data_IF_898931127855
#
_entry.id   IF_898931127855
#
_cell.length_a   1.000
_cell.length_b   1.000
_cell.length_c   1.000
_cell.angle_alpha   90.00
_cell.angle_beta   90.00
_cell.angle_gamma   90.00
#
_symmetry.space_group_name_H-M   'P 1'
#
loop_
_entity.id
_entity.type
_entity.pdbx_description
1 polymer ?
#
# COMPACT_ATOMS: atom_id res chain seq x y z
N UNK A 1 7.03 0.46 -3.34
CA UNK A 1 7.23 2.24 -3.21
C UNK A 1 5.82 2.98 -3.03
N UNK A 2 5.82 3.79 -2.32
CA UNK A 2 4.61 4.67 -2.31
C UNK A 2 4.76 6.20 -2.51
N UNK A 3 3.65 6.44 -3.56
CA UNK A 3 3.69 8.21 -3.91
C UNK A 3 2.36 9.11 -3.07
N UNK A 4 2.79 10.37 -2.37
CA UNK A 4 2.21 11.12 -1.37
C UNK A 4 1.89 12.30 -1.94
N UNK A 5 0.86 12.79 -2.52
CA UNK A 5 0.94 14.37 -2.68
C UNK A 5 0.21 15.08 -1.23
N UNK A 6 0.98 16.04 -0.78
CA UNK A 6 0.13 16.97 0.15
C UNK A 6 0.15 18.41 0.21
N UNK A 7 -0.85 18.86 0.45
CA UNK A 7 -0.83 20.18 0.63
C UNK A 7 -0.02 21.05 1.61
N UNK A 8 0.14 22.22 1.02
CA UNK A 8 0.99 23.22 1.73
C UNK A 8 0.96 23.43 3.51
N UNK A 9 -0.87 23.65 3.89
CA UNK A 9 -1.43 23.34 5.10
C UNK A 9 -1.57 21.75 5.63
N UNK A 10 -0.96 20.75 4.88
CA UNK A 10 -0.55 19.27 6.03
C UNK A 10 -2.20 19.08 5.61
N UNK A 11 -3.10 19.41 5.40
CA UNK A 11 -4.78 19.24 6.04
C UNK A 11 -4.97 17.96 5.01
N UNK A 12 -4.77 18.24 3.66
CA UNK A 12 -5.36 17.56 2.25
C UNK A 12 -3.87 16.69 2.09
N UNK A 13 -4.25 14.96 1.91
CA UNK A 13 -3.71 14.00 1.43
C UNK A 13 -4.19 13.42 0.24
N UNK A 14 -3.23 12.68 -0.64
CA UNK A 14 -3.64 11.48 -1.64
C UNK A 14 -2.15 10.85 -1.59
N UNK A 15 -2.94 9.64 -1.53
CA UNK A 15 -1.88 8.56 -1.53
C UNK A 15 -2.18 7.49 -2.63
N UNK A 16 -1.00 6.79 -3.51
CA UNK A 16 -0.84 6.26 -3.95
C UNK A 16 0.13 4.76 -4.65
N UNK A 17 -0.03 3.94 -4.76
CA UNK A 17 0.98 3.11 -5.41
C UNK A 17 1.67 4.35 -6.68
N UNK A 18 3.16 4.12 -6.61
CA UNK A 18 4.42 4.73 -7.39
C UNK A 18 3.80 3.88 -8.72
N UNK A 19 3.42 2.58 -8.90
CA UNK A 19 3.24 1.95 -10.07
C UNK A 19 1.85 1.85 -10.80
N UNK A 20 1.88 2.04 -12.68
CA UNK A 20 0.84 2.36 -12.92
C UNK A 20 0.06 0.70 -13.20
N UNK A 21 -0.90 0.26 -13.42
CA UNK A 21 -2.09 -0.68 -13.79
C UNK A 21 -1.39 -2.06 -13.86
N UNK A 22 -0.25 -2.05 -14.07
CA UNK A 22 0.62 -3.07 -14.24
C UNK A 22 -0.09 -4.16 -15.13
N UNK A 23 -0.32 -3.55 -16.85
CA UNK A 23 -1.10 -3.93 -17.53
C UNK A 23 -0.74 -5.34 -18.02
N UNK A 24 0.42 -5.71 -18.13
CA UNK A 24 1.17 -6.91 -18.55
C UNK A 24 0.46 -7.96 -18.02
N UNK A 25 0.78 -8.27 -16.32
CA UNK A 25 0.11 -8.95 -15.40
C UNK A 25 -1.05 -9.03 -15.96
N UNK A 26 -2.55 -8.13 -15.78
CA UNK A 26 -3.40 -7.72 -15.94
C UNK A 26 -4.26 -8.86 -17.42
N UNK A 27 -2.75 -9.00 -18.58
CA UNK A 27 -3.25 -9.82 -19.70
C UNK A 27 -3.42 -11.01 -19.47
N UNK A 28 -1.98 -11.48 -18.83
CA UNK A 28 -2.24 -12.57 -18.04
C UNK A 28 -3.48 -13.13 -17.07
N UNK A 29 -3.62 -12.43 -16.51
CA UNK A 29 -4.44 -13.24 -15.61
C UNK A 29 -5.85 -12.92 -16.31
N UNK A 30 -6.17 -12.28 -17.20
CA UNK A 30 -7.51 -12.35 -18.54
C UNK A 30 -7.40 -13.40 -19.41
N UNK A 31 -6.30 -14.35 -19.80
CA UNK A 31 -5.75 -15.55 -20.33
C UNK A 31 -5.91 -16.36 -19.49
N UNK A 32 -6.48 -16.54 -17.57
CA UNK A 32 -6.91 -17.33 -16.84
C UNK A 32 -5.02 -18.06 -16.51
N UNK A 33 -4.31 -17.77 -16.73
CA UNK A 33 -2.57 -17.26 -16.60
C UNK A 33 -2.24 -17.13 -14.74
N UNK A 34 -1.44 -17.69 -13.89
CA UNK A 34 -1.24 -17.30 -12.82
C UNK A 34 -0.36 -15.76 -12.80
N UNK A 35 -0.17 -15.42 -11.87
CA UNK A 35 0.24 -13.80 -11.86
C UNK A 35 1.02 -13.65 -10.60
N UNK A 36 2.01 -12.78 -10.09
CA UNK A 36 2.34 -12.47 -9.42
C UNK A 36 3.35 -11.08 -8.92
N UNK A 37 2.21 -9.96 -8.85
CA UNK A 37 2.29 -8.62 -8.94
C UNK A 37 2.02 -8.35 -7.18
N UNK A 38 3.33 -7.57 -7.21
CA UNK A 38 3.34 -7.09 -5.82
C UNK A 38 2.16 -6.20 -5.17
N UNK A 39 1.33 -5.99 -4.28
CA UNK A 39 0.75 -5.88 -3.53
C UNK A 39 0.72 -4.74 -2.57
N UNK A 40 2.25 -4.85 -1.65
CA UNK A 40 2.71 -3.93 -0.60
C UNK A 40 2.61 -2.59 -1.47
N UNK A 41 3.26 -2.44 -2.46
CA UNK A 41 2.79 -0.91 -2.51
C UNK A 41 1.26 -0.23 -2.34
N UNK A 42 0.20 -1.00 -2.81
CA UNK A 42 -0.72 -0.83 -3.08
C UNK A 42 -1.80 -0.84 -1.93
N UNK A 43 -1.20 -1.65 -0.80
CA UNK A 43 -1.67 -1.47 0.73
C UNK A 43 -0.96 -0.24 1.40
N UNK A 44 0.15 0.36 1.27
CA UNK A 44 0.64 1.51 1.69
C UNK A 44 -0.27 2.43 1.36
N UNK A 45 -0.44 2.33 0.12
CA UNK A 45 -1.18 3.48 -0.49
C UNK A 45 -2.29 3.84 0.87
N UNK A 46 -3.00 2.57 0.68
CA UNK A 46 -4.17 2.86 1.96
C UNK A 46 -3.87 3.36 3.44
N UNK A 47 -2.92 2.11 3.48
CA UNK A 47 -2.07 2.83 5.20
C UNK A 47 -2.14 3.77 5.70
N UNK A 48 -1.24 4.85 4.27
CA UNK A 48 -0.82 5.83 4.56
C UNK A 48 -1.94 7.24 4.74
N UNK A 49 -3.13 6.68 3.67
CA UNK A 49 -4.11 7.32 3.57
C UNK A 49 -5.08 7.37 5.27
N UNK A 50 -5.00 6.19 5.70
CA UNK A 50 -5.82 6.09 7.29
C UNK A 50 -4.79 6.35 8.63
N UNK A 51 -3.65 6.70 8.60
CA UNK A 51 -3.13 7.31 9.43
C UNK A 51 -2.96 8.78 9.19
N UNK A 52 -3.12 8.97 8.11
CA UNK A 52 -3.19 10.83 8.17
C UNK A 52 -4.92 11.29 8.51
N UNK A 53 -5.52 10.37 8.09
CA UNK A 53 -6.66 10.40 8.68
C UNK A 53 -7.15 10.49 9.95
N UNK A 54 -6.44 9.14 10.97
CA UNK A 54 -6.22 9.29 12.23
C UNK A 54 -6.15 10.27 12.50
N UNK A 55 -4.83 11.12 12.27
CA UNK A 55 -4.03 11.81 13.11
C UNK A 55 -5.07 12.84 13.06
N UNK A 56 -5.64 13.54 11.79
CA UNK A 56 -6.74 14.29 11.50
C UNK A 56 -8.16 14.40 12.61
N UNK A 57 -8.39 12.97 12.88
CA UNK A 57 -9.41 12.69 13.18
C UNK A 57 -9.37 12.55 14.95
N UNK A 58 -8.02 12.66 15.95
CA UNK A 58 -7.70 11.75 16.66
C UNK A 58 -7.75 10.78 17.09
N UNK A 59 -8.17 9.76 16.11
CA UNK A 59 -8.00 8.40 16.40
C UNK A 59 -6.91 7.31 16.48
N UNK A 60 -6.43 7.37 17.58
CA UNK A 60 -4.98 6.33 17.66
C UNK A 60 -5.19 5.25 17.06
N UNK A 61 -6.42 4.26 17.52
CA UNK A 61 -6.83 2.48 17.27
C UNK A 61 -6.06 2.72 15.75
N UNK A 62 -7.09 3.84 14.61
CA UNK A 62 -6.57 3.61 13.29
C UNK A 62 -5.46 3.50 13.21
N UNK A 63 -4.64 4.64 13.50
CA UNK A 63 -3.16 4.68 13.00
C UNK A 63 -2.51 3.60 13.64
N UNK A 64 -2.78 2.85 15.01
CA UNK A 64 -2.37 1.38 15.54
C UNK A 64 -2.55 0.57 14.52
N UNK A 65 -3.71 0.61 13.77
CA UNK A 65 -4.23 -0.62 13.07
C UNK A 65 -2.83 -0.23 11.43
N UNK A 66 -3.01 1.14 11.23
CA UNK A 66 -2.38 0.92 9.58
C UNK A 66 -0.94 0.45 10.03
N UNK A 67 -0.36 1.20 11.16
CA UNK A 67 1.10 0.81 11.14
C UNK A 67 1.53 -0.55 11.56
N UNK A 68 0.54 -1.22 11.89
CA UNK A 68 0.53 -2.86 12.18
C UNK A 68 0.54 -3.59 11.45
N UNK A 69 -0.44 -3.15 10.03
CA UNK A 69 -0.71 -3.69 8.58
C UNK A 69 0.62 -3.66 8.14
N UNK A 70 1.34 -2.00 7.63
CA UNK A 70 2.64 -1.91 7.32
C UNK A 70 3.73 -2.95 7.64
N UNK A 71 3.94 -2.72 9.40
CA UNK A 71 5.18 -3.98 9.77
C UNK A 71 4.98 -5.44 9.38
N UNK A 72 3.27 -6.21 9.29
CA UNK A 72 3.22 -6.96 8.98
C UNK A 72 3.52 -7.65 7.49
N UNK A 73 2.99 -6.32 6.61
CA UNK A 73 3.89 -6.68 5.23
C UNK A 73 5.17 -6.88 5.17
N UNK A 74 6.09 -5.95 5.98
CA UNK A 74 7.29 -6.28 6.08
C UNK A 74 8.03 -7.66 6.62
N UNK A 75 7.59 -8.26 7.73
CA UNK A 75 7.36 -9.60 8.75
C UNK A 75 7.13 -10.59 7.48
N UNK A 76 6.50 -10.36 7.08
CA UNK A 76 5.90 -11.24 5.64
C UNK A 76 6.94 -11.80 4.48
N UNK A 77 7.07 -10.62 4.13
CA UNK A 77 8.39 -10.79 2.84
C UNK A 77 10.06 -11.34 4.11
N UNK A 78 10.11 -10.62 5.31
CA UNK A 78 11.12 -11.08 5.80
C UNK A 78 11.53 -12.53 6.04
N UNK A 79 10.18 -12.86 6.52
CA UNK A 79 9.83 -14.57 6.36
C UNK A 79 9.94 -15.26 5.41
N UNK A 80 10.30 -14.91 4.12
CA UNK A 80 10.53 -15.80 3.25
C UNK A 80 8.97 -15.25 2.36
N UNK A 81 7.86 -15.23 2.81
CA UNK A 81 6.32 -15.08 1.42
C UNK A 81 6.73 -13.61 0.95
N UNK A 82 7.26 -13.76 -0.18
CA UNK A 82 7.31 -13.30 -1.17
C UNK A 82 6.77 -13.31 -2.67
N UNK A 83 6.57 -12.12 -3.27
CA UNK A 83 5.88 -11.78 -4.89
C UNK A 83 7.02 -12.62 -5.66
N UNK A 84 7.43 -13.00 -6.78
CA UNK A 84 8.00 -12.93 -7.82
C UNK A 84 8.76 -12.24 -8.34
N UNK A 85 8.17 -10.92 -7.90
CA UNK A 85 9.76 -8.99 -7.82
C UNK A 85 10.37 -8.97 -7.07
N UNK A 86 10.49 -9.85 -5.63
CA UNK A 86 11.14 -9.85 -4.40
C UNK A 86 11.81 -10.57 -4.29
#
# INVERSE_FOLDING_TARGET
>A
MTSVLTTPDGRVLESEAAHGTVTRHYRDHQKGLETSTNSIASIFAWTRGLIHRGKLDNTPAVIEFAEKLETVCIETVEGGEMTKDL
#
